data_IF_704025994102
#
_entry.id   IF_704025994102
#
_cell.length_a   1.000
_cell.length_b   1.000
_cell.length_c   1.000
_cell.angle_alpha   90.00
_cell.angle_beta   90.00
_cell.angle_gamma   90.00
#
_symmetry.space_group_name_H-M   'P 1'
#
loop_
_entity.id
_entity.type
_entity.pdbx_description
1 polymer ?
#
# COMPACT_ATOMS: atom_id res chain seq x y z
N UNK A 1 -1.68 16.19 4.95
CA UNK A 1 -1.22 15.83 6.36
C UNK A 1 -2.12 15.06 7.04
N UNK A 2 -2.13 13.76 7.84
CA UNK A 2 -2.85 13.80 8.71
C UNK A 2 -2.97 14.05 9.95
N UNK A 3 -4.71 14.98 10.39
CA UNK A 3 -4.19 15.79 11.21
C UNK A 3 -4.18 15.16 12.81
N UNK A 4 -3.31 15.67 13.57
CA UNK A 4 -2.55 15.21 14.69
C UNK A 4 -4.24 15.36 16.06
N UNK A 5 -4.68 16.51 15.89
CA UNK A 5 -5.92 16.80 16.39
C UNK A 5 -7.09 15.60 16.37
N UNK A 6 -7.63 15.29 15.05
CA UNK A 6 -8.36 14.33 14.72
C UNK A 6 -8.02 12.57 15.40
N UNK A 7 -6.14 12.53 15.36
CA UNK A 7 -5.84 11.52 16.30
C UNK A 7 -5.88 11.52 17.84
N UNK A 8 -5.76 12.52 18.42
CA UNK A 8 -6.24 12.96 20.22
C UNK A 8 -8.05 12.99 19.96
N UNK A 9 -8.61 13.55 19.32
CA UNK A 9 -10.24 13.35 19.60
C UNK A 9 -10.49 11.61 19.10
N UNK A 10 -10.08 11.27 18.32
CA UNK A 10 -10.58 9.85 18.37
C UNK A 10 -9.35 8.93 19.86
N UNK A 11 -8.60 9.14 20.03
CA UNK A 11 -7.69 8.37 21.61
C UNK A 11 -8.32 8.70 22.56
N UNK A 12 -9.35 10.26 22.71
CA UNK A 12 -9.83 10.84 23.80
C UNK A 12 -11.19 10.26 23.95
N UNK A 13 -11.57 9.90 23.00
CA UNK A 13 -13.61 9.43 22.69
C UNK A 13 -13.16 7.94 22.84
N UNK A 14 -12.40 7.40 22.70
CA UNK A 14 -12.24 5.47 22.91
C UNK A 14 -11.51 5.46 24.09
N UNK A 15 -10.85 6.06 24.72
CA UNK A 15 -10.06 5.40 25.72
C UNK A 15 -11.10 5.37 26.63
N UNK A 16 -10.96 4.12 27.72
CA UNK A 16 -12.01 4.30 29.06
C UNK A 16 -13.11 3.99 28.66
N UNK A 17 -13.61 3.36 27.21
CA UNK A 17 -15.14 2.33 26.82
C UNK A 17 -15.25 1.61 27.46
N UNK A 18 -16.48 1.64 28.34
CA UNK A 18 -16.93 0.42 29.17
C UNK A 18 -18.08 -0.22 28.59
N UNK A 19 -18.83 -0.20 27.62
CA UNK A 19 -19.92 -0.13 27.13
C UNK A 19 -19.77 -1.70 26.03
N UNK A 20 -20.49 -2.81 25.81
CA UNK A 20 -20.05 -3.94 25.50
C UNK A 20 -19.57 -3.71 23.79
N UNK A 21 -18.85 -4.89 23.36
CA UNK A 21 -18.62 -5.34 22.25
C UNK A 21 -19.49 -5.00 21.46
N UNK A 22 -20.52 -5.71 21.16
CA UNK A 22 -21.72 -5.50 20.14
C UNK A 22 -22.46 -4.01 20.03
N UNK A 23 -22.47 -3.17 21.32
CA UNK A 23 -22.81 -1.62 21.33
C UNK A 23 -21.50 -0.96 20.71
N UNK A 24 -20.13 -1.14 20.19
CA UNK A 24 -19.65 -0.30 20.15
C UNK A 24 -18.06 -0.83 19.10
N UNK A 25 -18.43 -1.95 18.82
CA UNK A 25 -17.20 -2.90 17.62
C UNK A 25 -17.18 -1.98 16.52
N UNK A 26 -18.71 -1.74 16.10
CA UNK A 26 -18.68 -1.30 14.46
C UNK A 26 -18.50 0.33 14.41
N UNK A 27 -19.13 0.81 15.40
CA UNK A 27 -18.77 2.44 15.79
C UNK A 27 -17.41 2.62 15.95
N UNK A 28 -16.26 1.76 16.57
CA UNK A 28 -15.10 2.13 16.45
C UNK A 28 -14.51 1.60 15.06
N UNK A 29 -15.07 0.91 14.52
CA UNK A 29 -14.78 0.50 13.25
C UNK A 29 -14.62 1.71 12.11
N UNK A 30 -15.90 2.09 12.31
CA UNK A 30 -16.36 3.25 11.54
C UNK A 30 -15.64 4.72 12.27
N UNK A 31 -15.13 5.20 12.83
CA UNK A 31 -14.19 6.19 12.98
C UNK A 31 -12.97 6.13 13.28
N UNK A 32 -12.91 4.50 12.99
CA UNK A 32 -10.96 4.50 12.72
C UNK A 32 -10.81 4.62 11.12
N UNK A 33 -11.95 3.98 10.45
CA UNK A 33 -11.54 4.64 8.93
C UNK A 33 -11.84 5.86 8.35
N UNK A 34 -12.64 6.76 9.07
CA UNK A 34 -12.41 8.25 9.50
C UNK A 34 -11.29 8.91 9.64
N UNK A 35 -10.60 8.46 10.82
CA UNK A 35 -9.45 8.94 11.40
C UNK A 35 -8.23 8.56 10.25
N UNK A 36 -8.14 7.17 9.60
CA UNK A 36 -7.17 7.01 8.52
C UNK A 36 -7.42 7.39 7.38
N UNK A 37 -8.36 7.55 7.21
CA UNK A 37 -9.02 8.38 5.63
C UNK A 37 -9.16 6.91 4.52
N UNK A 38 -9.75 6.27 5.07
CA UNK A 38 -10.50 4.95 4.02
C UNK A 38 -11.77 4.68 3.74
N UNK A 39 -12.43 4.04 3.43
CA UNK A 39 -13.44 3.79 2.97
C UNK A 39 -14.37 3.11 4.44
N UNK A 40 -15.37 3.54 4.30
CA UNK A 40 -16.21 2.58 5.55
C UNK A 40 -17.05 1.36 5.08
N UNK A 41 -17.14 0.59 5.86
CA UNK A 41 -18.11 -0.75 5.54
C UNK A 41 -19.34 -0.20 4.70
N UNK A 42 -19.28 -1.19 3.65
CA UNK A 42 -20.94 -1.11 3.04
C UNK A 42 -21.94 -1.71 3.61
N UNK A 43 -23.00 -0.94 3.77
CA UNK A 43 -24.16 -1.70 4.68
C UNK A 43 -24.72 -2.57 3.77
N UNK A 44 -24.84 -2.92 2.12
CA UNK A 44 -25.20 -3.60 1.40
C UNK A 44 -24.08 -5.19 1.36
N UNK A 45 -24.71 -6.49 1.88
CA UNK A 45 -23.85 -7.68 1.88
C UNK A 45 -23.21 -8.08 0.60
N UNK A 46 -23.45 -7.86 -0.68
CA UNK A 46 -22.66 -7.86 -1.91
C UNK A 46 -21.87 -7.35 -1.97
N UNK A 47 -21.52 -6.12 -1.36
CA UNK A 47 -20.16 -5.40 -1.45
C UNK A 47 -19.25 -6.29 -1.02
N UNK A 48 -17.41 -6.08 -1.22
CA UNK A 48 -16.76 -7.04 -1.07
C UNK A 48 -15.85 -6.33 0.46
N UNK A 49 -16.60 -5.36 1.17
CA UNK A 49 -16.51 -4.77 1.98
C UNK A 49 -17.59 -4.66 3.02
N UNK A 50 -17.52 -4.86 4.29
CA UNK A 50 -19.08 -5.22 5.19
C UNK A 50 -18.89 -5.23 6.30
N UNK A 51 -19.61 -5.12 7.90
CA UNK A 51 -19.71 -6.13 9.03
C UNK A 51 -20.64 -7.13 8.92
N UNK A 52 -20.22 -8.16 9.73
CA UNK A 52 -21.10 -9.16 10.05
C UNK A 52 -20.91 -9.82 8.66
N UNK A 53 -20.06 -10.18 8.17
CA UNK A 53 -20.33 -11.55 7.20
C UNK A 53 -20.14 -12.43 7.42
N UNK A 54 -21.30 -13.30 6.62
CA UNK A 54 -21.55 -14.65 7.24
C UNK A 54 -20.61 -15.50 6.72
N UNK A 55 -20.38 -16.89 7.55
CA UNK A 55 -19.20 -17.42 7.33
C UNK A 55 -20.02 -19.25 7.56
N UNK A 56 -19.74 -19.86 6.41
CA UNK A 56 -19.92 -21.61 6.70
C UNK A 56 -18.46 -22.26 7.34
N UNK A 57 -18.76 -22.90 8.22
CA UNK A 57 -17.50 -24.22 8.43
C UNK A 57 -18.26 -25.16 8.50
N UNK A 58 -16.88 -26.07 7.36
CA UNK A 58 -17.16 -27.84 7.06
C UNK A 58 -16.11 -28.54 7.88
N UNK A 59 -16.68 -29.01 8.21
CA UNK A 59 -15.74 -30.15 9.48
C UNK A 59 -15.84 -31.46 8.91
N UNK A 60 -15.03 -31.85 9.12
CA UNK A 60 -14.13 -33.05 8.55
C UNK A 60 -14.83 -34.24 8.89
N UNK A 61 -15.86 -34.44 9.48
CA UNK A 61 -17.57 -35.14 9.45
C UNK A 61 -18.49 -35.11 8.22
N UNK A 62 -17.93 -33.67 8.08
CA UNK A 62 -19.20 -33.02 6.96
C UNK A 62 -20.12 -32.55 7.29
N UNK A 63 -20.09 -32.36 8.91
CA UNK A 63 -21.40 -31.33 9.23
C UNK A 63 -20.88 -29.98 8.81
N UNK A 64 -21.71 -28.46 9.03
CA UNK A 64 -21.38 -27.62 8.95
C UNK A 64 -21.66 -26.59 10.24
N UNK A 65 -21.67 -25.36 10.42
CA UNK A 65 -21.06 -24.60 11.21
C UNK A 65 -21.36 -23.29 10.84
N UNK A 66 -22.31 -22.27 11.53
CA UNK A 66 -22.05 -21.00 10.68
C UNK A 66 -21.21 -20.09 11.86
N UNK A 67 -20.80 -18.82 11.18
CA UNK A 67 -19.82 -17.72 12.07
C UNK A 67 -20.84 -16.68 11.58
N UNK A 68 -19.39 -15.56 12.07
CA UNK A 68 -19.83 -14.03 11.28
C UNK A 68 -18.43 -13.15 11.53
N UNK A 69 -17.92 -12.75 10.52
CA UNK A 69 -16.63 -12.14 10.50
C UNK A 69 -17.45 -10.54 11.18
N UNK A 70 -16.48 -9.68 12.09
CA UNK A 70 -16.99 -8.98 12.56
C UNK A 70 -16.73 -7.58 11.72
N UNK A 71 -15.49 -8.01 10.79
CA UNK A 71 -15.76 -6.72 9.89
C UNK A 71 -14.91 -7.61 8.62
N UNK A 72 -15.30 -7.69 7.45
CA UNK A 72 -14.07 -7.64 5.99
C UNK A 72 -14.00 -7.08 5.01
N UNK A 73 -13.31 -7.17 4.55
CA UNK A 73 -12.65 -6.86 3.43
C UNK A 73 -12.16 -7.27 2.41
N UNK A 74 -12.65 -7.70 1.25
CA UNK A 74 -12.28 -8.87 0.05
C UNK A 74 -10.24 -8.63 0.00
N UNK A 75 -9.63 -9.63 -0.20
CA UNK A 75 -8.16 -9.37 -0.35
C UNK A 75 -7.63 -8.89 0.54
N UNK A 76 -7.95 -7.80 1.54
CA UNK A 76 -7.21 -7.06 2.24
C UNK A 76 -7.34 -7.88 3.56
N UNK A 77 -8.49 -7.43 4.55
CA UNK A 77 -8.52 -8.57 5.56
C UNK A 77 -9.52 -9.11 6.08
N UNK A 78 -9.75 -10.42 7.41
CA UNK A 78 -10.31 -10.28 8.36
C UNK A 78 -10.23 -9.38 9.50
N UNK A 79 -11.13 -8.95 10.29
CA UNK A 79 -10.58 -8.13 11.58
C UNK A 79 -12.16 -8.45 12.50
N UNK A 80 -11.67 -9.41 13.53
CA UNK A 80 -12.00 -9.59 14.82
C UNK A 80 -12.07 -8.95 15.65
N UNK A 81 -13.06 -7.92 16.31
CA UNK A 81 -13.37 -7.03 17.19
C UNK A 81 -13.58 -7.87 19.13
N UNK A 82 -13.28 -7.45 19.86
CA UNK A 82 -13.70 -7.82 20.97
C UNK A 82 -13.61 -6.67 22.00
N UNK A 83 -14.54 -6.96 23.25
CA UNK A 83 -13.82 -6.01 24.20
C UNK A 83 -13.76 -6.45 25.65
N UNK A 84 -12.54 -7.09 25.80
CA UNK A 84 -11.89 -8.05 26.86
C UNK A 84 -12.59 -7.25 28.20
N UNK A 85 -12.97 -7.61 29.43
CA UNK A 85 -13.19 -7.43 30.56
C UNK A 85 -11.99 -7.77 31.21
N UNK A 86 -10.57 -7.97 31.04
CA UNK A 86 -9.27 -8.01 31.69
C UNK A 86 -8.36 -7.13 31.51
N UNK A 87 -8.26 -6.79 32.52
CA UNK A 87 -7.04 -5.50 32.24
C UNK A 87 -5.81 -5.96 31.03
N UNK A 88 -5.55 -4.80 30.28
CA UNK A 88 -4.71 -4.92 29.43
C UNK A 88 -3.08 -5.47 29.93
N UNK A 89 -2.72 -5.83 30.74
CA UNK A 89 -1.59 -6.23 31.62
C UNK A 89 -1.27 -7.84 31.86
N UNK A 90 -2.62 -8.52 31.82
CA UNK A 90 -2.78 -9.76 32.55
C UNK A 90 -2.95 -11.00 31.60
N UNK A 91 -2.53 -12.06 32.03
CA UNK A 91 -2.56 -13.01 31.04
C UNK A 91 -4.05 -13.63 30.69
N UNK A 92 -5.38 -13.16 31.63
CA UNK A 92 -5.92 -13.36 31.02
C UNK A 92 -6.70 -12.03 29.95
N UNK A 93 -5.88 -11.46 29.56
CA UNK A 93 -6.13 -10.42 28.42
C UNK A 93 -5.83 -10.93 27.00
N UNK A 94 -4.22 -11.63 27.08
CA UNK A 94 -3.43 -12.08 26.42
C UNK A 94 -4.62 -13.08 25.75
N UNK A 95 -4.39 -14.38 26.58
CA UNK A 95 -5.28 -15.12 26.58
C UNK A 95 -6.57 -15.15 25.37
N UNK A 96 -7.18 -13.89 25.74
CA UNK A 96 -8.25 -13.05 24.99
C UNK A 96 -8.01 -12.97 23.61
N UNK A 97 -6.84 -12.24 23.29
CA UNK A 97 -6.73 -11.70 22.10
C UNK A 97 -6.11 -12.88 21.08
N UNK A 98 -5.24 -14.19 21.91
CA UNK A 98 -4.90 -14.99 20.74
C UNK A 98 -6.31 -16.07 20.78
N UNK A 99 -7.08 -16.21 21.18
CA UNK A 99 -8.32 -16.94 21.01
C UNK A 99 -9.55 -15.25 19.92
N UNK A 100 -9.57 -14.56 19.91
CA UNK A 100 -9.87 -14.02 19.17
C UNK A 100 -9.11 -13.76 17.72
N UNK A 101 -7.98 -13.73 17.90
CA UNK A 101 -6.84 -14.10 16.62
C UNK A 101 -7.24 -15.72 15.90
N UNK A 102 -7.35 -16.57 16.82
CA UNK A 102 -7.46 -18.00 15.81
C UNK A 102 -8.81 -18.12 15.50
N UNK A 103 -9.55 -17.05 16.10
CA UNK A 103 -10.93 -17.05 15.44
C UNK A 103 -10.82 -16.17 14.63
N UNK A 104 -10.12 -15.39 13.70
CA UNK A 104 -9.53 -14.72 12.60
C UNK A 104 -9.35 -15.09 12.07
N UNK A 105 -8.14 -16.15 12.10
CA UNK A 105 -7.63 -16.99 11.02
C UNK A 105 -8.20 -18.32 10.85
N UNK A 106 -9.37 -18.67 11.32
CA UNK A 106 -10.11 -19.69 11.33
C UNK A 106 -11.12 -19.37 9.88
N UNK A 107 -11.42 -18.20 10.64
CA UNK A 107 -12.51 -17.55 9.37
C UNK A 107 -12.00 -17.40 7.91
N UNK A 108 -10.62 -16.53 8.05
CA UNK A 108 -9.91 -16.17 6.83
C UNK A 108 -9.97 -17.50 6.21
N UNK A 109 -9.27 -18.79 7.08
CA UNK A 109 -9.34 -20.47 5.83
C UNK A 109 -10.88 -21.06 5.52
N UNK A 110 -11.80 -20.38 6.20
CA UNK A 110 -13.19 -20.82 5.39
C UNK A 110 -13.63 -20.18 4.57
N UNK A 111 -13.58 -19.01 4.44
CA UNK A 111 -13.47 -17.63 2.97
C UNK A 111 -13.60 -19.31 1.87
N UNK A 112 -14.60 -18.55 0.60
CA UNK A 112 -14.62 -19.06 -0.32
C UNK A 112 -13.55 -19.05 -1.06
N UNK A 113 -12.91 -20.63 -2.03
CA UNK A 113 -11.65 -20.61 -2.27
C UNK A 113 -11.64 -19.54 -3.85
N UNK A 114 -13.32 -19.28 -4.09
CA UNK A 114 -12.75 -18.15 -5.41
C UNK A 114 -12.62 -16.38 -4.98
N UNK A 115 -12.94 -16.47 -3.67
CA UNK A 115 -12.62 -15.11 -3.01
C UNK A 115 -11.08 -14.61 -2.47
N UNK A 116 -9.97 -16.07 -2.41
CA UNK A 116 -9.35 -16.26 -2.21
C UNK A 116 -9.01 -16.09 -0.66
N UNK A 117 -7.79 -15.68 -0.01
CA UNK A 117 -6.79 -15.55 1.24
C UNK A 117 -6.71 -13.92 1.41
N UNK A 118 -7.03 -13.51 2.33
CA UNK A 118 -6.78 -12.08 2.68
C UNK A 118 -4.95 -11.98 3.17
N UNK A 119 -4.36 -11.07 2.67
CA UNK A 119 -3.32 -10.84 3.59
C UNK A 119 -2.99 -10.37 4.96
N UNK A 120 -3.83 -10.14 5.46
CA UNK A 120 -4.26 -9.47 7.02
C UNK A 120 -5.05 -10.17 7.56
N UNK A 121 -5.31 -10.71 9.08
CA UNK A 121 -6.26 -10.91 10.35
C UNK A 121 -5.91 -9.72 11.22
N UNK A 122 -7.12 -8.76 11.31
CA UNK A 122 -6.62 -7.87 13.02
C UNK A 122 -7.55 -8.04 13.57
N UNK A 123 -6.85 -8.17 14.59
CA UNK A 123 -7.58 -8.40 16.08
C UNK A 123 -7.17 -7.20 16.82
N UNK A 124 -8.86 -6.54 17.46
CA UNK A 124 -9.13 -5.36 18.09
C UNK A 124 -9.69 -5.40 19.30
N UNK A 125 -9.07 -4.67 20.35
CA UNK A 125 -10.08 -4.65 21.67
C UNK A 125 -10.01 -3.28 21.78
N UNK A 126 -11.39 -3.20 21.48
CA UNK A 126 -11.99 -1.64 21.49
C UNK A 126 -11.28 -0.84 22.35
N UNK A 127 -10.47 0.16 22.06
CA UNK A 127 -10.45 1.29 22.72
C UNK A 127 -9.23 0.47 24.10
N UNK A 128 -8.45 -0.29 23.40
CA UNK A 128 -7.22 -0.68 24.28
C UNK A 128 -5.94 -1.13 23.32
N UNK A 129 -6.33 -1.52 22.34
CA UNK A 129 -5.52 -2.35 21.38
C UNK A 129 -5.81 -2.49 19.87
N UNK A 130 -4.73 -2.42 18.68
CA UNK A 130 -5.24 -3.68 17.74
C UNK A 130 -3.96 -4.06 17.23
N UNK A 131 -4.13 -5.66 17.50
CA UNK A 131 -2.99 -6.62 16.75
C UNK A 131 -2.93 -6.79 15.42
N UNK A 132 -1.84 -7.06 14.92
CA UNK A 132 -1.83 -7.04 13.66
C UNK A 132 -1.27 -8.45 12.49
N UNK A 133 -1.59 -9.70 12.15
CA UNK A 133 -1.20 -10.27 11.84
C UNK A 133 -1.10 -10.54 10.22
N UNK A 134 0.17 -10.64 9.84
CA UNK A 134 -0.21 -10.74 8.46
C UNK A 134 0.47 -12.45 7.50
N UNK A 135 -0.29 -12.57 6.61
CA UNK A 135 0.12 -14.00 5.40
C UNK A 135 0.03 -13.62 4.09
N UNK A 136 1.11 -13.22 3.66
CA UNK A 136 1.31 -13.14 2.02
C UNK A 136 1.55 -13.72 1.23
N UNK A 137 1.40 -15.43 1.16
CA UNK A 137 1.52 -16.58 0.25
C UNK A 137 0.04 -16.28 0.06
N UNK A 138 -1.06 -15.92 0.95
CA UNK A 138 -2.49 -15.55 0.49
C UNK A 138 -2.63 -17.54 0.54
N UNK A 139 -2.25 -18.50 1.14
CA UNK A 139 -2.63 -19.85 1.24
C UNK A 139 -3.53 -19.65 2.76
N UNK A 140 -3.94 -19.01 3.43
CA UNK A 140 -4.05 -19.28 5.00
C UNK A 140 -3.93 -20.35 5.76
N UNK A 141 -2.67 -20.04 5.63
CA UNK A 141 -1.58 -21.28 6.70
C UNK A 141 -1.40 -20.35 7.57
N UNK A 142 -0.57 -20.09 8.05
CA UNK A 142 0.17 -19.14 9.52
C UNK A 142 0.02 -17.53 9.58
N UNK A 143 -0.57 -16.86 10.08
CA UNK A 143 -0.78 -15.88 9.96
C UNK A 143 0.30 -14.84 11.09
N UNK A 144 1.40 -14.44 10.65
CA UNK A 144 2.15 -13.85 11.59
C UNK A 144 2.63 -12.69 12.43
N UNK A 145 2.89 -12.56 13.02
CA UNK A 145 3.08 -11.13 14.00
C UNK A 145 3.88 -9.99 12.50
N UNK A 146 2.95 -8.78 12.33
CA UNK A 146 3.47 -7.87 11.80
C UNK A 146 3.28 -6.26 12.31
N UNK A 147 4.64 -5.28 11.59
CA UNK A 147 5.50 -6.15 10.85
C UNK A 147 6.78 -6.77 10.95
N UNK A 148 6.52 -7.15 13.21
CA UNK A 148 7.44 -8.13 13.82
C UNK A 148 6.65 -8.15 15.16
N UNK A 149 6.91 -9.50 16.29
CA UNK A 149 6.37 -9.55 17.41
C UNK A 149 6.12 -8.20 18.03
N UNK A 150 7.41 -7.25 17.86
CA UNK A 150 7.40 -6.21 18.61
C UNK A 150 6.69 -4.87 18.81
N UNK A 151 6.10 -5.01 17.09
CA UNK A 151 5.66 -3.98 16.78
C UNK A 151 4.66 -4.57 15.95
N UNK A 152 3.85 -5.67 16.20
CA UNK A 152 2.46 -5.82 15.73
C UNK A 152 1.42 -5.38 16.24
N UNK A 153 1.30 -5.02 18.09
CA UNK A 153 0.70 -4.40 18.98
C UNK A 153 0.56 -3.09 18.95
N UNK A 154 -0.87 -2.33 18.37
CA UNK A 154 -0.19 -1.01 18.15
C UNK A 154 -1.71 -0.88 19.41
N UNK A 155 -1.20 -0.10 20.63
CA UNK A 155 -2.02 0.73 21.56
C UNK A 155 -2.71 1.73 21.28
N UNK A 156 -3.70 1.67 21.50
CA UNK A 156 -4.91 3.21 21.32
C UNK A 156 -3.59 4.65 20.85
N UNK A 157 -2.86 4.42 21.92
CA UNK A 157 -2.11 5.90 22.17
C UNK A 157 -1.55 5.92 20.90
N UNK A 158 -0.92 4.86 19.87
CA UNK A 158 -0.02 4.73 19.17
C UNK A 158 -0.78 5.42 18.38
N UNK A 159 -2.22 5.10 17.94
CA UNK A 159 -2.33 5.94 16.90
C UNK A 159 -2.60 7.61 16.76
N UNK A 160 -1.55 8.40 17.19
CA UNK A 160 -1.05 9.43 17.40
C UNK A 160 -0.83 9.28 16.32
N UNK A 161 0.49 8.75 16.00
CA UNK A 161 1.71 8.62 15.19
C UNK A 161 1.24 8.58 13.54
N UNK A 162 1.82 9.44 12.70
CA UNK A 162 1.41 9.24 11.66
C UNK A 162 1.71 8.19 10.74
N UNK A 163 3.14 7.30 11.20
CA UNK A 163 3.20 5.98 10.81
C UNK A 163 2.41 4.86 10.59
N UNK A 164 1.40 4.74 11.85
CA UNK A 164 1.33 3.61 12.36
C UNK A 164 -0.02 4.23 11.70
N UNK A 165 -0.81 5.27 11.53
CA UNK A 165 -2.04 5.35 10.59
C UNK A 165 -2.15 5.15 9.40
N UNK A 166 -0.77 5.52 8.91
CA UNK A 166 -0.32 4.88 7.10
C UNK A 166 -0.28 4.01 7.28
N UNK A 167 0.40 3.05 7.87
CA UNK A 167 0.23 1.52 7.96
C UNK A 167 -1.07 0.74 7.62
N UNK A 168 -2.10 1.25 8.99
CA UNK A 168 -3.26 1.01 8.55
C UNK A 168 -4.08 1.55 7.57
N UNK A 169 -3.58 2.33 7.04
CA UNK A 169 -4.03 3.13 5.56
C UNK A 169 -3.59 1.89 4.23
N UNK A 170 -2.63 1.84 4.53
CA UNK A 170 -2.47 0.36 3.46
C UNK A 170 -2.81 -0.39 3.39
N UNK A 171 -2.90 -1.58 5.09
CA UNK A 171 -3.64 -2.32 5.02
C UNK A 171 -5.21 -2.53 4.33
N UNK A 172 -5.42 -0.81 4.37
CA UNK A 172 -7.25 -0.76 4.26
C UNK A 172 -7.12 -0.80 2.11
N UNK A 173 -6.23 0.02 1.91
CA UNK A 173 -6.00 0.58 0.04
C UNK A 173 -5.37 -0.61 -0.30
N UNK A 174 -3.81 -0.85 -0.13
CA UNK A 174 -3.26 -1.65 -0.64
C UNK A 174 -2.23 -2.04 0.23
N UNK A 175 -2.85 -3.95 0.48
CA UNK A 175 -2.22 -4.57 1.51
C UNK A 175 -0.92 -5.22 0.64
N UNK A 176 -0.87 -5.26 -0.44
CA UNK A 176 0.26 -5.90 -1.34
C UNK A 176 1.35 -5.50 -0.80
N UNK A 177 1.33 -3.58 -1.20
CA UNK A 177 2.10 -3.09 -0.81
C UNK A 177 3.31 -3.16 0.31
N UNK A 178 2.83 -3.99 1.69
CA UNK A 178 3.15 -4.20 2.68
C UNK A 178 4.01 -5.34 3.05
N UNK A 179 3.70 -6.20 1.85
CA UNK A 179 4.43 -7.27 1.75
C UNK A 179 6.38 -7.17 1.71
N UNK A 180 6.81 -7.90 2.60
CA UNK A 180 8.46 -7.55 2.64
C UNK A 180 9.08 -8.48 1.35
N UNK A 181 8.67 -8.94 0.84
CA UNK A 181 9.27 -9.32 -0.46
C UNK A 181 9.19 -8.79 -1.12
N UNK A 182 8.01 -8.07 -1.50
CA UNK A 182 7.86 -7.16 -2.82
C UNK A 182 8.62 -5.71 -2.16
N UNK A 183 8.69 -5.57 -1.27
CA UNK A 183 9.45 -4.05 -0.57
C UNK A 183 11.08 -4.38 -0.92
N UNK A 184 11.75 -5.54 -0.55
CA UNK A 184 12.66 -6.00 -0.47
C UNK A 184 13.38 -6.27 -2.40
N UNK A 185 12.51 -6.63 -3.32
CA UNK A 185 12.56 -6.83 -4.67
C UNK A 185 12.63 -5.34 -4.80
N UNK A 186 11.75 -4.59 -4.81
CA UNK A 186 11.62 -2.90 -4.92
C UNK A 186 12.94 -2.32 -4.49
N UNK A 187 13.90 -2.27 -3.57
CA UNK A 187 14.91 -1.64 -2.88
C UNK A 187 15.89 -2.24 -3.60
N UNK A 188 15.82 -3.88 -4.02
CA UNK A 188 16.90 -4.07 -4.68
C UNK A 188 17.19 -3.68 -5.86
N UNK A 189 15.59 -3.78 -6.96
CA UNK A 189 15.63 -2.89 -8.16
C UNK A 189 16.35 -1.16 -8.31
N UNK A 190 16.33 -0.54 -6.94
CA UNK A 190 16.72 1.05 -7.26
C UNK A 190 17.42 1.15 -6.82
N UNK A 191 18.28 -0.11 -6.08
CA UNK A 191 19.48 0.40 -5.72
C UNK A 191 20.36 -0.11 -7.10
N UNK A 192 20.16 -1.24 -7.50
CA UNK A 192 20.61 -1.72 -8.71
C UNK A 192 21.03 -0.84 -10.02
N UNK A 193 19.54 0.03 -10.21
CA UNK A 193 19.59 1.32 -11.22
C UNK A 193 20.02 2.28 -10.60
N UNK A 194 20.45 2.42 -9.29
CA UNK A 194 21.04 3.69 -8.94
C UNK A 194 23.10 3.27 -9.21
N UNK A 195 23.44 2.04 -8.80
CA UNK A 195 24.53 1.48 -9.03
C UNK A 195 24.98 1.97 -10.87
N UNK A 196 23.65 1.92 -11.96
CA UNK A 196 23.76 1.81 -13.43
C UNK A 196 24.31 3.01 -13.74
N UNK A 197 23.21 3.96 -13.10
CA UNK A 197 23.28 5.25 -13.15
C UNK A 197 25.22 5.75 -12.26
N UNK A 198 25.32 5.53 -11.82
CA UNK A 198 26.27 5.49 -11.24
C UNK A 198 27.86 5.20 -12.23
N UNK A 199 27.94 3.93 -12.60
CA UNK A 199 28.61 3.58 -13.55
C UNK A 199 28.79 4.16 -14.72
N UNK A 200 27.48 4.85 -15.45
CA UNK A 200 27.37 5.30 -16.79
C UNK A 200 28.03 6.78 -16.41
N UNK A 201 27.53 7.43 -15.60
CA UNK A 201 28.57 8.57 -15.25
C UNK A 201 29.99 8.75 -14.88
N UNK A 202 30.72 7.43 -14.87
CA UNK A 202 32.45 7.32 -14.49
C UNK A 202 32.71 7.32 -15.77
N UNK A 203 31.84 6.25 -16.78
CA UNK A 203 32.23 6.45 -18.04
C UNK A 203 32.15 7.48 -18.85
N UNK A 204 31.04 7.96 -18.70
CA UNK A 204 31.17 9.62 -19.84
C UNK A 204 32.57 10.42 -19.49
N UNK A 205 33.27 10.60 -21.21
CA UNK A 205 34.42 11.64 -20.74
C UNK A 205 34.49 12.40 -20.27
N UNK A 206 35.64 12.76 -19.26
CA UNK A 206 35.71 14.24 -18.82
C UNK A 206 35.52 15.58 -19.57
N UNK A 207 34.84 16.48 -19.52
CA UNK A 207 35.09 17.73 -20.45
C UNK A 207 36.90 18.47 -20.53
N UNK A 208 37.90 17.61 -19.30
CA UNK A 208 38.86 18.49 -19.79
C UNK A 208 40.11 17.73 -20.71
N UNK A 209 39.44 16.77 -21.93
CA UNK A 209 40.62 16.60 -22.64
C UNK A 209 40.62 17.12 -23.83
N UNK A 210 40.62 18.24 -24.27
CA UNK A 210 40.03 19.13 -25.17
C UNK A 210 41.42 20.23 -24.82
N UNK A 211 42.54 19.62 -24.55
CA UNK A 211 43.46 20.28 -24.48
C UNK A 211 44.01 20.19 -26.58
N UNK A 212 43.56 21.38 -27.17
CA UNK A 212 44.27 21.89 -28.41
C UNK A 212 45.55 22.42 -28.12
N UNK A 213 46.55 21.01 -28.84
CA UNK A 213 47.54 21.52 -29.46
C UNK A 213 48.10 22.84 -30.04
N UNK A 214 48.65 23.74 -30.09
CA UNK A 214 48.96 25.01 -31.02
C UNK A 214 49.63 24.40 -32.22
N UNK A 215 48.97 23.73 -33.45
CA UNK A 215 50.15 23.86 -34.76
C UNK A 215 49.98 25.22 -35.23
N UNK A 216 51.44 25.31 -35.22
CA UNK A 216 52.07 26.70 -36.15
C UNK A 216 51.89 26.24 -37.24
N UNK A 217 50.83 27.78 -37.70
CA UNK A 217 50.82 27.77 -39.04
C UNK A 217 52.19 28.96 -39.78
N UNK A 218 52.88 28.05 -40.79
CA UNK A 218 53.58 28.16 -41.58
C UNK A 218 52.35 28.84 -42.62
N UNK A 219 52.99 29.95 -42.64
CA UNK A 219 52.23 31.51 -44.04
C UNK A 219 53.69 30.46 -45.20
N UNK A 220 53.09 30.36 -46.76
CA UNK A 220 53.51 30.84 -47.97
C UNK A 220 53.16 31.38 -48.87
N UNK A 221 53.04 32.29 -49.74
CA UNK A 221 51.71 33.20 -50.62
C UNK A 221 52.35 32.85 -51.56
N UNK A 222 51.40 32.66 -52.74
CA UNK A 222 51.07 32.63 -54.14
C UNK A 222 49.78 32.38 -54.69
N UNK A 223 49.26 33.53 -54.96
CA UNK A 223 49.21 34.48 -56.46
C UNK A 223 47.59 33.45 -57.75
N UNK A 224 47.58 34.62 -57.51
CA UNK A 224 46.02 34.91 -58.29
C UNK A 224 46.04 34.22 -59.71
N UNK A 225 44.46 33.67 -59.91
CA UNK A 225 43.98 34.44 -61.17
C UNK A 225 42.32 34.14 -61.37
N UNK A 226 41.68 35.21 -61.53
CA UNK A 226 40.91 35.68 -62.30
C UNK A 226 39.83 34.55 -62.41
N UNK A 227 38.44 34.56 -62.15
CA UNK A 227 37.17 34.52 -63.06
C UNK A 227 36.92 34.06 -63.89
N UNK A 228 35.21 34.11 -64.96
CA UNK A 228 33.81 33.74 -63.75
C UNK A 228 33.00 33.47 -64.50
N UNK A 229 31.73 33.48 -64.25
CA UNK A 229 30.53 33.82 -64.85
C UNK A 229 29.33 32.41 -64.61
N UNK A 230 28.09 32.32 -64.84
CA UNK A 230 27.17 32.82 -65.01
C UNK A 230 26.19 31.63 -64.34
N UNK A 231 25.20 32.17 -63.65
CA UNK A 231 23.67 32.16 -63.69
C UNK A 231 22.72 30.96 -64.04
N UNK A 232 21.81 30.71 -63.53
CA UNK A 232 20.50 30.50 -63.60
C UNK A 232 19.98 29.94 -62.41
N UNK A 233 18.90 30.34 -61.73
CA UNK A 233 17.59 30.98 -61.99
C UNK A 233 16.63 29.81 -62.10
N UNK A 234 15.80 29.34 -61.27
CA UNK A 234 14.36 29.61 -61.67
C UNK A 234 14.00 28.60 -60.59
N UNK A 235 12.90 29.00 -59.35
CA UNK A 235 11.44 29.03 -59.27
C UNK A 235 10.72 27.70 -59.29
N UNK A 236 10.36 27.44 -58.48
CA UNK A 236 8.77 27.95 -58.14
C UNK A 236 8.20 27.19 -56.68
N UNK A 237 7.33 27.84 -56.16
CA UNK A 237 6.18 27.32 -55.23
C UNK A 237 5.28 27.20 -55.88
N UNK A 238 3.88 27.25 -55.93
CA UNK A 238 3.41 26.90 -54.65
C UNK A 238 2.28 25.89 -54.91
N UNK A 239 1.60 25.22 -53.35
CA UNK A 239 -0.31 25.90 -53.68
C UNK A 239 -0.46 23.94 -52.80
N UNK A 240 -0.99 24.49 -51.71
CA UNK A 240 -2.52 24.63 -51.07
C UNK A 240 -3.54 23.24 -51.48
N UNK A 241 -4.08 22.79 -50.69
CA UNK A 241 -5.73 23.10 -50.38
C UNK A 241 -6.46 21.62 -50.15
N UNK A 242 -6.69 21.84 -48.82
CA UNK A 242 -8.23 21.85 -48.53
C UNK A 242 -9.05 20.57 -48.59
N UNK A 243 -9.23 19.88 -47.82
CA UNK A 243 -11.13 19.82 -47.21
C UNK A 243 -11.04 18.44 -47.01
N UNK A 244 -12.06 18.40 -45.63
CA UNK A 244 -13.46 18.15 -45.49
C UNK A 244 -14.02 16.72 -45.09
N UNK A 245 -14.45 16.49 -44.12
CA UNK A 245 -15.27 16.25 -43.60
C UNK A 245 -16.21 14.79 -43.90
N UNK A 246 -16.94 14.38 -43.75
CA UNK A 246 -17.91 14.29 -42.52
C UNK A 246 -18.68 13.00 -42.27
N UNK A 247 -18.56 13.09 -41.05
CA UNK A 247 -20.03 12.21 -40.67
C UNK A 247 -19.93 10.83 -40.98
N UNK A 248 -20.12 9.43 -39.45
CA UNK A 248 -21.34 8.92 -39.14
C UNK A 248 -20.54 8.72 -37.98
#
# INVERSE_FOLDING_TARGET
MMNTAAAQDFIARWSGVTASELATAQSFVIDLCALVGVDKPHPTPEQNYMFERPITFTHGDGSTSSGRIDCYRRGHFVLEAKKLKAGSHTKGFDDGLLRARSQGENYARSLPAAEGRPPFVLVVDVGTVIEVYAEFSKSGGTYTPYPDPRSHRLLLADLARPEVRERLRRIWQDPDSLDPARISAQVTRDVAALLARLAKSLEAPSPQSAVRSPQSAVRSPQSAVRSPQIIHQICSKPNTSKRKQLLK
#
